data_IF_966341304180
#
_entry.id   IF_966341304180
#
_cell.length_a   1.000
_cell.length_b   1.000
_cell.length_c   1.000
_cell.angle_alpha   90.00
_cell.angle_beta   90.00
_cell.angle_gamma   90.00
#
_symmetry.space_group_name_H-M   'P 1'
#
loop_
_entity.id
_entity.type
_entity.pdbx_description
1 polymer ?
#
# COMPACT_ATOMS: atom_id res chain seq x y z
N UNK A 1 -29.25 10.52 15.94
CA UNK A 1 -30.24 10.46 14.38
C UNK A 1 -31.82 10.79 14.05
N UNK A 2 -32.08 10.69 13.68
CA UNK A 2 -34.01 10.84 13.53
C UNK A 2 -34.43 9.28 12.98
N UNK A 3 -33.51 8.86 12.56
CA UNK A 3 -33.51 7.34 11.80
C UNK A 3 -33.18 7.19 10.14
N UNK A 4 -33.52 8.61 9.87
CA UNK A 4 -32.41 8.50 8.59
C UNK A 4 -31.23 9.52 8.16
N UNK A 5 -31.70 11.07 9.09
CA UNK A 5 -30.80 11.99 9.35
C UNK A 5 -29.62 11.73 10.55
N UNK A 6 -28.59 12.43 10.26
CA UNK A 6 -27.65 12.98 11.16
C UNK A 6 -27.15 14.37 11.66
N UNK A 7 -27.40 14.71 13.06
CA UNK A 7 -27.05 16.31 13.20
C UNK A 7 -26.20 15.99 14.58
N UNK A 8 -25.33 17.10 13.96
CA UNK A 8 -23.84 17.59 15.27
C UNK A 8 -25.02 18.08 16.32
N UNK A 9 -24.60 17.14 17.78
CA UNK A 9 -25.14 17.86 18.95
C UNK A 9 -23.89 18.49 19.85
N UNK A 10 -23.72 19.07 20.55
CA UNK A 10 -22.44 19.57 21.71
C UNK A 10 -22.88 19.29 22.96
N UNK A 11 -21.99 18.12 23.66
CA UNK A 11 -22.39 17.97 24.88
C UNK A 11 -22.32 18.90 25.79
N UNK A 12 -21.07 19.62 25.95
CA UNK A 12 -21.07 20.55 26.82
C UNK A 12 -21.66 22.08 26.71
N UNK A 13 -22.60 22.09 25.85
CA UNK A 13 -23.91 23.17 25.57
C UNK A 13 -24.94 22.59 25.51
N UNK A 14 -25.22 21.24 25.50
CA UNK A 14 -26.37 20.79 25.24
C UNK A 14 -27.15 20.95 24.71
N UNK A 15 -27.40 21.40 23.32
CA UNK A 15 -27.93 21.73 22.20
C UNK A 15 -27.11 20.89 20.88
N UNK A 16 -28.16 21.35 20.19
CA UNK A 16 -28.03 20.83 18.56
C UNK A 16 -27.52 21.56 18.20
N UNK A 17 -26.08 21.83 17.42
CA UNK A 17 -25.66 22.75 16.83
C UNK A 17 -25.96 22.68 14.97
N UNK A 18 -26.66 21.81 14.50
CA UNK A 18 -26.94 21.49 13.46
C UNK A 18 -28.26 21.10 13.37
N UNK A 19 -29.60 21.13 12.02
CA UNK A 19 -31.05 20.22 12.23
C UNK A 19 -30.21 18.92 11.66
N UNK A 20 -31.26 18.22 11.18
CA UNK A 20 -31.32 16.76 10.99
C UNK A 20 -31.39 16.72 9.65
N UNK A 21 -30.09 17.34 8.96
CA UNK A 21 -30.04 17.22 7.19
C UNK A 21 -28.98 16.74 6.69
N UNK A 22 -28.49 16.02 7.53
CA UNK A 22 -27.17 14.92 6.76
C UNK A 22 -26.98 13.51 6.46
N UNK A 23 -27.28 12.95 5.97
CA UNK A 23 -27.55 11.17 5.81
C UNK A 23 -25.81 10.80 6.32
N UNK A 24 -25.42 11.55 6.10
CA UNK A 24 -23.77 11.18 7.10
C UNK A 24 -23.16 12.21 7.83
N UNK A 25 -22.39 11.80 8.66
CA UNK A 25 -21.00 13.43 9.40
C UNK A 25 -20.44 12.16 9.94
N UNK A 26 -18.98 12.05 8.76
CA UNK A 26 -17.62 11.86 9.51
C UNK A 26 -17.44 11.71 11.11
N UNK A 27 -16.29 10.84 11.46
CA UNK A 27 -15.61 11.27 12.35
C UNK A 27 -14.67 12.68 12.15
N UNK A 28 -14.63 13.18 13.21
CA UNK A 28 -13.88 15.10 13.39
C UNK A 28 -12.07 14.52 13.11
N UNK A 29 -11.54 14.79 12.03
CA UNK A 29 -10.03 15.20 11.61
C UNK A 29 -9.61 16.59 11.81
N UNK A 30 -8.63 17.13 13.05
CA UNK A 30 -8.53 18.31 12.98
C UNK A 30 -9.48 19.40 13.12
N UNK A 31 -10.63 18.84 13.73
CA UNK A 31 -11.69 19.96 13.38
C UNK A 31 -12.54 20.33 12.87
N UNK A 32 -12.54 18.90 11.99
CA UNK A 32 -13.45 18.94 10.59
C UNK A 32 -13.90 17.75 10.46
N UNK A 33 -14.81 17.39 9.76
CA UNK A 33 -16.13 16.20 9.56
C UNK A 33 -16.48 16.81 8.08
N UNK A 34 -16.28 15.37 7.43
CA UNK A 34 -17.03 15.14 6.08
C UNK A 34 -18.69 15.03 6.59
N UNK A 35 -19.56 15.75 4.97
CA UNK A 35 -20.54 15.81 5.64
C UNK A 35 -21.86 15.17 4.19
N UNK A 36 -22.42 14.52 4.31
CA UNK A 36 -23.10 14.18 2.96
C UNK A 36 -24.70 14.66 3.14
N UNK A 37 -24.86 15.34 2.20
CA UNK A 37 -26.13 15.62 2.25
C UNK A 37 -26.70 15.22 0.44
N UNK A 38 -28.21 14.42 0.60
CA UNK A 38 -28.30 13.71 -0.09
C UNK A 38 -27.42 12.87 -1.35
N UNK A 39 -26.94 13.66 -2.30
CA UNK A 39 -25.73 12.41 -2.50
C UNK A 39 -24.55 13.59 -3.35
N UNK A 40 -24.12 14.48 -2.55
CA UNK A 40 -23.49 15.25 -2.32
C UNK A 40 -22.61 15.32 -1.06
N UNK A 41 -21.31 15.55 -1.53
CA UNK A 41 -20.11 15.89 0.15
C UNK A 41 -19.84 17.02 0.39
N UNK A 42 -19.96 17.43 1.13
CA UNK A 42 -19.00 18.88 1.97
C UNK A 42 -18.57 18.82 3.42
N UNK A 43 -17.87 20.11 3.85
CA UNK A 43 -16.73 19.90 4.85
C UNK A 43 -17.36 21.11 6.44
N UNK A 44 -17.77 20.47 7.49
CA UNK A 44 -17.91 21.39 8.44
C UNK A 44 -17.11 21.19 9.20
N UNK A 45 -17.30 22.36 10.46
CA UNK A 45 -16.61 22.39 11.66
C UNK A 45 -16.97 22.00 12.49
N UNK A 46 -16.71 22.36 13.55
CA UNK A 46 -16.65 21.65 15.00
C UNK A 46 -18.38 22.23 15.53
N UNK A 47 -18.53 23.86 15.51
CA UNK A 47 -19.16 24.05 15.67
C UNK A 47 -20.87 24.03 14.80
N UNK A 48 -20.48 23.28 13.48
CA UNK A 48 -21.74 22.66 12.74
C UNK A 48 -21.69 23.61 11.69
N UNK A 49 -20.74 24.87 11.31
CA UNK A 49 -20.55 25.60 10.24
C UNK A 49 -20.01 24.90 8.97
N UNK A 50 -20.41 24.89 8.08
CA UNK A 50 -19.98 24.71 6.48
C UNK A 50 -19.06 25.27 6.12
N UNK A 51 -17.75 24.72 5.89
CA UNK A 51 -16.21 25.49 5.51
C UNK A 51 -16.70 25.12 3.58
N UNK A 52 -17.23 23.75 3.61
CA UNK A 52 -17.69 23.34 2.28
C UNK A 52 -18.78 23.37 1.64
N UNK A 53 -19.62 23.86 1.02
CA UNK A 53 -21.08 23.63 1.30
C UNK A 53 -20.77 21.88 0.44
N UNK A 54 -21.93 20.65 0.27
CA UNK A 54 -21.93 19.91 -0.45
C UNK A 54 -21.93 19.84 -1.46
N UNK A 55 -21.09 19.90 -2.61
CA UNK A 55 -21.23 19.80 -4.01
C UNK A 55 -20.45 18.82 -4.44
N UNK A 56 -19.61 18.03 -3.71
CA UNK A 56 -18.73 17.58 -4.41
C UNK A 56 -19.18 15.50 -4.53
N UNK A 57 -18.71 14.81 -5.73
CA UNK A 57 -19.65 13.20 -5.85
C UNK A 57 -18.67 12.60 -4.71
N UNK A 58 -17.86 12.63 -4.31
CA UNK A 58 -17.06 12.01 -3.51
C UNK A 58 -16.10 13.21 -2.93
N UNK A 59 -15.45 12.74 -1.95
CA UNK A 59 -14.91 13.57 -0.89
C UNK A 59 -13.94 12.17 0.61
N UNK A 60 -12.41 12.43 0.32
CA UNK A 60 -11.93 11.56 1.18
C UNK A 60 -11.24 11.95 1.80
N UNK A 61 -10.92 12.48 3.63
CA UNK A 61 -9.94 13.12 3.87
C UNK A 61 -8.60 12.36 3.39
N UNK A 62 -7.56 13.06 3.13
CA UNK A 62 -6.11 12.70 2.62
C UNK A 62 -4.74 13.06 4.27
N UNK A 63 -5.49 13.31 5.09
CA UNK A 63 -4.80 13.93 6.55
C UNK A 63 -3.96 15.80 6.20
N UNK A 64 -3.11 15.79 7.18
CA UNK A 64 -2.67 17.11 7.30
C UNK A 64 -3.76 17.88 6.42
N UNK A 65 -5.03 17.99 6.84
CA UNK A 65 -6.34 18.99 6.25
C UNK A 65 -6.52 19.55 5.26
N UNK A 66 -6.16 18.14 4.04
CA UNK A 66 -6.99 18.22 2.91
C UNK A 66 -7.34 17.07 2.57
N UNK A 67 -8.27 17.07 1.45
CA UNK A 67 -9.36 16.21 1.13
C UNK A 67 -9.14 15.92 -0.50
N UNK A 68 -9.37 14.75 -0.95
CA UNK A 68 -9.61 14.45 -2.15
C UNK A 68 -10.58 14.28 -2.58
N UNK A 69 -11.42 15.50 -3.52
CA UNK A 69 -12.36 15.74 -3.81
C UNK A 69 -12.48 15.21 -5.63
N UNK A 70 -13.86 14.54 -5.77
CA UNK A 70 -14.21 14.23 -7.03
C UNK A 70 -15.36 15.14 -7.45
N UNK A 71 -15.06 16.42 -8.54
CA UNK A 71 -15.86 16.68 -9.09
C UNK A 71 -17.13 16.25 -9.99
N UNK A 72 -18.29 16.77 -10.52
CA UNK A 72 -19.38 16.11 -11.28
C UNK A 72 -18.58 15.70 -12.65
N UNK A 73 -17.56 16.70 -13.05
CA UNK A 73 -17.06 16.21 -14.85
C UNK A 73 -16.09 15.09 -14.18
N UNK A 74 -15.65 14.44 -13.54
CA UNK A 74 -15.20 13.05 -12.70
C UNK A 74 -13.80 13.59 -12.37
N UNK A 75 -13.46 14.87 -12.24
CA UNK A 75 -11.81 15.20 -12.27
C UNK A 75 -12.03 14.90 -10.42
N UNK A 76 -10.69 14.51 -10.30
CA UNK A 76 -9.93 14.06 -8.91
C UNK A 76 -9.40 15.82 -8.51
N UNK A 77 -9.34 16.23 -7.17
CA UNK A 77 -8.56 17.57 -6.79
C UNK A 77 -8.60 16.86 -5.83
N UNK A 78 -7.23 17.53 -4.72
CA UNK A 78 -7.09 18.15 -3.33
C UNK A 78 -7.44 19.19 -2.95
N UNK A 79 -8.23 19.54 -2.26
CA UNK A 79 -9.25 20.66 -1.29
C UNK A 79 -8.47 20.77 -0.67
N UNK A 80 -8.49 22.32 0.53
CA UNK A 80 -8.56 22.04 1.80
C UNK A 80 -9.93 22.10 2.59
N UNK A 81 -10.18 22.27 3.30
CA UNK A 81 -11.79 22.32 4.26
C UNK A 81 -12.32 23.67 3.47
N UNK A 82 -11.71 24.73 3.13
CA UNK A 82 -12.73 25.47 2.29
C UNK A 82 -13.02 25.62 1.23
N UNK A 83 -12.68 24.52 0.58
CA UNK A 83 -12.60 23.92 -0.88
C UNK A 83 -11.69 24.71 -1.78
N UNK A 84 -10.80 25.62 -1.09
CA UNK A 84 -9.76 25.96 -2.08
C UNK A 84 -8.49 25.09 -2.35
N UNK A 85 -8.62 25.22 -3.80
CA UNK A 85 -7.73 23.82 -4.81
C UNK A 85 -6.29 24.17 -4.16
N UNK A 86 -5.73 22.78 -3.63
CA UNK A 86 -4.47 22.13 -3.73
C UNK A 86 -3.41 22.17 -4.92
N UNK A 87 -4.50 20.93 -5.38
CA UNK A 87 -3.76 19.71 -6.65
C UNK A 87 -5.06 19.54 -7.49
N UNK A 88 -4.59 19.67 -8.94
CA UNK A 88 -6.10 19.12 -9.63
C UNK A 88 -4.94 18.30 -10.66
N UNK A 89 -6.16 17.32 -10.78
CA UNK A 89 -5.28 15.90 -12.28
C UNK A 89 -6.36 16.29 -13.07
N UNK A 90 -5.48 16.46 -14.42
CA UNK A 90 -6.47 16.45 -15.72
C UNK A 90 -6.76 14.97 -16.31
N UNK A 91 -6.01 13.77 -15.63
CA UNK A 91 -6.50 12.70 -16.35
C UNK A 91 -7.38 11.98 -15.46
N UNK A 92 -8.19 10.90 -15.55
CA UNK A 92 -9.11 9.88 -14.62
C UNK A 92 -8.15 9.51 -13.97
N UNK A 93 -8.33 9.37 -12.46
CA UNK A 93 -7.26 8.81 -11.67
C UNK A 93 -8.48 8.17 -10.75
N UNK A 94 -7.53 6.79 -9.96
CA UNK A 94 -9.14 6.12 -9.18
C UNK A 94 -8.70 6.90 -7.26
N UNK A 95 -7.89 8.10 -7.27
CA UNK A 95 -7.61 8.99 -6.22
C UNK A 95 -6.15 9.17 -6.03
N UNK A 96 -5.76 9.60 -4.66
CA UNK A 96 -5.20 10.12 -4.14
C UNK A 96 -4.67 9.04 -2.86
N UNK A 97 -3.03 9.09 -2.37
CA UNK A 97 -2.84 8.77 -1.33
C UNK A 97 -3.09 9.14 -0.24
N UNK A 98 -3.19 8.68 0.91
CA UNK A 98 -2.77 9.77 2.01
C UNK A 98 -1.38 10.36 1.96
N UNK A 99 -1.83 11.83 2.86
CA UNK A 99 -0.54 12.73 2.57
C UNK A 99 0.35 11.97 4.08
N UNK A 100 1.66 12.47 3.59
CA UNK A 100 2.61 12.09 4.75
C UNK A 100 3.70 13.21 4.34
N UNK A 101 4.02 13.29 5.11
CA UNK A 101 5.27 14.32 5.32
C UNK A 101 5.13 15.33 4.22
N UNK A 102 3.73 15.90 4.25
CA UNK A 102 3.48 17.17 3.33
C UNK A 102 3.22 16.90 1.53
N UNK A 103 3.28 14.96 1.82
CA UNK A 103 3.57 14.56 0.13
C UNK A 103 2.48 13.42 0.00
N UNK A 104 1.41 13.07 -0.89
CA UNK A 104 0.98 12.52 -1.77
C UNK A 104 1.18 12.81 -3.04
N UNK A 105 1.14 10.75 -3.46
CA UNK A 105 0.81 10.53 -4.87
C UNK A 105 -0.35 9.98 -5.82
N UNK A 106 -0.32 10.31 -6.74
CA UNK A 106 -1.27 8.96 -7.89
C UNK A 106 -0.43 8.41 -8.94
N UNK A 107 -1.09 7.10 -9.38
CA UNK A 107 -0.90 6.67 -10.15
C UNK A 107 -1.67 6.99 -11.34
N UNK A 108 -0.93 7.44 -12.57
CA UNK A 108 -1.38 7.40 -14.24
C UNK A 108 -1.79 6.30 -14.92
N UNK A 109 -2.61 6.47 -15.78
CA UNK A 109 -3.12 5.19 -16.41
C UNK A 109 -2.06 4.27 -17.49
N UNK A 110 -1.03 4.87 -17.36
CA UNK A 110 0.71 4.69 -17.99
C UNK A 110 1.39 4.19 -17.26
N UNK A 111 1.19 3.73 -16.13
CA UNK A 111 1.93 3.21 -14.55
C UNK A 111 2.64 3.94 -13.95
N UNK A 112 2.54 5.59 -14.45
CA UNK A 112 3.45 6.42 -13.86
C UNK A 112 2.72 6.97 -12.20
N UNK A 113 3.85 6.74 -11.41
CA UNK A 113 3.50 7.02 -10.28
C UNK A 113 3.92 8.60 -10.53
N UNK A 114 2.96 9.70 -9.73
CA UNK A 114 3.16 11.08 -9.48
C UNK A 114 3.32 11.23 -8.35
N UNK A 115 4.50 12.24 -7.79
CA UNK A 115 4.28 12.84 -6.22
C UNK A 115 4.18 14.63 -6.35
N UNK A 116 3.61 14.90 -5.20
CA UNK A 116 3.08 16.04 -5.05
C UNK A 116 3.12 16.61 -3.88
N UNK A 117 3.09 17.96 -3.66
CA UNK A 117 3.44 18.26 -2.39
C UNK A 117 1.96 19.05 -1.99
N UNK A 118 2.08 19.15 -0.45
CA UNK A 118 0.44 19.78 -0.17
C UNK A 118 0.20 20.98 -0.52
N UNK A 119 1.12 21.69 -0.45
CA UNK A 119 0.83 23.23 -1.75
C UNK A 119 0.74 23.43 -3.13
N UNK A 120 0.43 21.60 -3.29
CA UNK A 120 0.22 21.55 -4.79
C UNK A 120 1.33 21.57 -6.10
N UNK A 121 2.35 21.77 -5.33
CA UNK A 121 3.48 21.57 -6.43
C UNK A 121 4.12 20.06 -6.77
N UNK A 122 4.06 20.46 -8.16
CA UNK A 122 5.06 18.46 -8.47
C UNK A 122 6.51 18.97 -7.70
N UNK A 123 6.86 17.37 -7.12
CA UNK A 123 7.50 17.14 -6.43
C UNK A 123 8.52 15.83 -7.43
N UNK A 124 8.00 14.97 -7.74
CA UNK A 124 8.51 13.97 -9.19
C UNK A 124 7.61 12.95 -9.63
N UNK A 125 7.87 12.60 -10.54
CA UNK A 125 7.62 10.97 -11.15
C UNK A 125 8.56 10.14 -11.61
N UNK A 126 7.97 9.28 -11.16
CA UNK A 126 8.48 7.98 -11.01
C UNK A 126 7.83 6.95 -12.32
N UNK A 127 8.25 6.21 -13.44
CA UNK A 127 7.53 5.59 -14.47
C UNK A 127 7.80 3.80 -13.93
N UNK A 128 7.08 3.38 -14.51
CA UNK A 128 6.90 1.84 -14.03
C UNK A 128 6.99 1.35 -13.06
N UNK A 129 6.33 2.40 -11.77
CA UNK A 129 6.64 2.01 -10.66
C UNK A 129 5.51 1.72 -9.59
N UNK A 130 5.62 0.49 -8.47
CA UNK A 130 4.31 0.59 -7.83
C UNK A 130 4.64 0.39 -6.30
N UNK A 131 4.30 0.07 -5.20
CA UNK A 131 4.10 0.10 -4.03
C UNK A 131 4.77 1.25 -3.23
N UNK A 132 4.57 2.45 -3.85
CA UNK A 132 5.12 3.73 -2.94
C UNK A 132 4.81 3.72 -1.87
N UNK A 133 5.93 3.90 -0.85
CA UNK A 133 5.78 4.47 0.45
C UNK A 133 6.85 5.88 0.69
N UNK A 134 6.06 6.75 1.29
CA UNK A 134 6.74 7.86 1.98
C UNK A 134 7.14 7.55 2.99
N UNK A 135 8.44 8.02 2.70
CA UNK A 135 9.47 7.92 3.83
C UNK A 135 9.96 8.87 4.89
N UNK A 136 10.08 10.44 4.17
CA UNK A 136 10.18 11.54 4.47
C UNK A 136 9.44 12.52 3.49
N UNK A 137 9.68 14.19 3.44
CA UNK A 137 9.16 14.94 2.94
C UNK A 137 10.21 14.90 1.29
N UNK A 138 10.95 14.35 1.62
CA UNK A 138 11.96 14.03 0.13
C UNK A 138 12.61 12.40 -0.85
N UNK A 139 11.76 11.42 0.31
CA UNK A 139 12.56 10.60 -0.09
C UNK A 139 11.43 9.13 0.02
N UNK A 140 11.17 8.43 -0.88
CA UNK A 140 10.17 7.72 -1.32
C UNK A 140 11.43 6.12 -1.50
N UNK A 141 10.57 5.16 -1.06
CA UNK A 141 10.56 3.70 -1.48
C UNK A 141 9.59 3.22 -2.67
N UNK A 142 9.79 2.89 -3.54
CA UNK A 142 9.17 2.29 -4.89
C UNK A 142 9.69 1.26 -5.07
N UNK A 143 8.70 -0.22 -5.86
CA UNK A 143 9.08 -1.21 -6.39
C UNK A 143 9.34 -0.74 -8.16
N UNK A 144 10.74 -1.10 -8.72
CA UNK A 144 10.79 -1.01 -9.80
C UNK A 144 11.23 -1.93 -10.70
N UNK A 145 11.37 -2.54 -11.15
CA UNK A 145 11.74 -3.66 -12.21
C UNK A 145 12.23 -5.06 -11.12
N UNK A 146 11.03 -5.51 -10.31
CA UNK A 146 10.99 -6.08 -9.20
C UNK A 146 12.33 -5.50 -7.80
N UNK A 147 12.59 -4.60 -7.96
CA UNK A 147 13.40 -4.08 -7.20
C UNK A 147 13.30 -2.37 -6.71
N UNK A 148 12.95 -3.15 -5.11
CA UNK A 148 13.24 -2.08 -4.18
C UNK A 148 14.18 -1.17 -3.92
N UNK A 149 13.87 0.57 -4.90
CA UNK A 149 14.55 1.96 -4.60
C UNK A 149 13.86 2.59 -4.31
N UNK A 150 14.83 3.68 -3.60
CA UNK A 150 14.75 4.61 -2.44
C UNK A 150 15.62 5.73 -3.03
N UNK A 151 14.08 6.91 -3.42
CA UNK A 151 14.70 7.64 -4.44
C UNK A 151 14.42 9.25 -3.62
N UNK A 152 15.95 10.05 -3.64
CA UNK A 152 15.24 11.49 -3.33
C UNK A 152 14.61 11.84 -4.53
N UNK A 153 13.08 12.73 -3.90
CA UNK A 153 12.57 13.37 -4.86
C UNK A 153 12.95 15.17 -5.34
N UNK A 154 14.35 15.48 -4.82
CA UNK A 154 14.55 16.60 -4.75
C UNK A 154 15.82 16.38 -6.32
N UNK A 155 15.88 15.55 -6.34
CA UNK A 155 17.17 14.91 -7.26
C UNK A 155 16.98 14.37 -8.40
N UNK A 156 15.87 13.74 -7.58
CA UNK A 156 15.77 12.59 -9.30
C UNK A 156 16.45 11.19 -8.62
N UNK A 157 17.70 10.75 -8.05
CA UNK A 157 18.69 10.04 -7.87
C UNK A 157 17.80 9.19 -7.00
N UNK A 158 18.50 7.54 -7.62
CA UNK A 158 18.03 6.51 -6.38
C UNK A 158 19.39 6.35 -5.36
N UNK A 159 19.05 7.08 -4.35
CA UNK A 159 20.02 6.78 -3.16
C UNK A 159 20.36 5.36 -2.38
N UNK A 160 19.38 4.60 -2.55
CA UNK A 160 19.64 3.08 -2.66
C UNK A 160 18.99 1.92 -3.36
N UNK A 161 19.31 0.69 -4.18
CA UNK A 161 18.82 0.25 -5.07
C UNK A 161 18.85 -1.27 -3.97
N UNK A 162 18.15 -2.17 -3.76
CA UNK A 162 17.94 -3.14 -3.36
C UNK A 162 18.49 -4.44 -3.82
N UNK A 163 19.99 -4.89 -3.75
CA UNK A 163 20.11 -6.04 -4.57
C UNK A 163 19.34 -7.13 -4.85
N UNK A 164 19.53 -7.12 -6.27
CA UNK A 164 18.60 -8.33 -6.88
C UNK A 164 19.24 -9.80 -6.20
N UNK A 165 20.87 -9.74 -6.00
CA UNK A 165 21.32 -10.78 -5.27
C UNK A 165 22.05 -10.31 -4.34
N UNK A 166 22.08 -11.44 -3.29
CA UNK A 166 23.07 -11.10 -1.92
C UNK A 166 24.12 -12.04 -1.86
N UNK A 167 25.30 -12.13 -1.62
CA UNK A 167 26.87 -12.74 -1.10
C UNK A 167 26.12 -13.51 -0.13
N UNK A 168 25.98 -15.22 0.01
CA UNK A 168 25.89 -15.67 1.47
C UNK A 168 27.09 -16.06 1.60
N UNK A 169 28.22 -15.57 0.88
CA UNK A 169 29.83 -15.80 1.67
C UNK A 169 29.62 -17.72 0.65
N UNK A 170 30.98 -17.85 0.50
CA UNK A 170 31.60 -19.10 0.01
C UNK A 170 31.50 -19.55 -1.65
N UNK A 171 31.57 -17.98 -2.29
CA UNK A 171 31.10 -17.80 -3.51
C UNK A 171 29.59 -18.26 -4.12
N UNK A 172 28.61 -18.32 -2.75
CA UNK A 172 27.51 -18.94 -2.90
C UNK A 172 26.49 -17.60 -2.87
N UNK A 173 25.90 -17.38 -4.03
CA UNK A 173 24.47 -16.01 -3.72
C UNK A 173 23.34 -16.71 -3.91
N UNK A 174 22.20 -15.49 -3.14
CA UNK A 174 20.54 -15.94 -3.44
C UNK A 174 20.24 -14.88 -4.27
N UNK A 175 19.21 -14.85 -5.09
CA UNK A 175 18.65 -13.95 -6.02
C UNK A 175 16.85 -14.26 -5.25
N UNK A 176 16.54 -13.07 -5.37
CA UNK A 176 15.11 -12.85 -4.75
C UNK A 176 14.09 -13.77 -6.04
N UNK A 177 13.59 -14.21 -6.05
CA UNK A 177 12.19 -14.96 -6.66
C UNK A 177 11.19 -14.26 -6.30
N UNK A 178 10.32 -13.32 -7.24
CA UNK A 178 9.24 -13.14 -6.63
C UNK A 178 7.94 -13.67 -7.65
N UNK A 179 7.20 -14.59 -6.74
CA UNK A 179 5.83 -15.63 -7.36
C UNK A 179 4.58 -14.88 -7.08
N UNK A 180 3.67 -14.43 -7.67
CA UNK A 180 2.43 -13.36 -8.10
C UNK A 180 1.87 -14.37 -8.46
N UNK A 181 0.42 -15.07 -7.79
CA UNK A 181 -0.59 -15.58 -8.51
C UNK A 181 -2.20 -15.22 -8.21
N UNK A 182 -2.58 -14.64 -9.20
CA UNK A 182 -3.83 -14.18 -9.25
C UNK A 182 -5.04 -14.86 -8.77
N UNK A 183 -5.83 -15.01 -7.44
CA UNK A 183 -6.44 -16.38 -7.76
C UNK A 183 -8.11 -15.66 -7.62
N UNK A 184 -8.59 -14.14 -7.81
CA UNK A 184 -9.79 -13.98 -7.77
C UNK A 184 -10.05 -12.83 -6.64
N UNK A 185 -11.37 -12.31 -7.11
CA UNK A 185 -11.50 -11.30 -5.84
C UNK A 185 -12.85 -11.87 -4.64
N UNK A 186 -12.69 -11.65 -3.36
CA UNK A 186 -13.02 -11.70 -2.62
C UNK A 186 -14.55 -10.99 -2.60
N UNK A 187 -15.83 -11.56 -1.61
CA UNK A 187 -16.80 -11.15 -1.76
C UNK A 187 -17.42 -9.06 -1.23
N UNK A 188 -16.22 -9.25 -0.61
CA UNK A 188 -15.74 -7.71 -0.46
C UNK A 188 -14.61 -6.86 -1.04
N UNK A 189 -14.60 -7.67 -2.27
CA UNK A 189 -13.91 -6.67 -3.12
C UNK A 189 -12.61 -6.86 -3.65
N UNK A 190 -11.94 -7.57 -2.10
CA UNK A 190 -10.59 -7.71 -2.12
C UNK A 190 -9.78 -8.73 -3.12
N UNK A 191 -8.62 -8.32 -3.35
CA UNK A 191 -7.96 -9.22 -4.27
C UNK A 191 -7.37 -10.56 -3.70
N UNK A 192 -7.28 -11.62 -3.73
CA UNK A 192 -6.96 -12.85 -3.11
C UNK A 192 -6.08 -13.59 -3.86
N UNK A 193 -4.66 -14.29 -3.78
CA UNK A 193 -3.64 -14.78 -4.52
C UNK A 193 -2.44 -14.93 -3.51
N UNK A 194 -1.63 -15.32 -4.12
CA UNK A 194 -0.74 -15.34 -3.60
C UNK A 194 0.62 -14.31 -4.38
N UNK A 195 1.36 -14.10 -3.22
CA UNK A 195 2.71 -12.95 -3.06
C UNK A 195 3.45 -13.36 -2.50
N UNK A 196 4.47 -14.19 -2.87
CA UNK A 196 5.36 -14.72 -2.38
C UNK A 196 7.09 -14.57 -2.95
N UNK A 197 8.13 -14.54 -1.77
CA UNK A 197 9.07 -13.86 -2.16
C UNK A 197 9.62 -15.47 -1.70
N UNK A 198 11.08 -15.82 -2.25
CA UNK A 198 11.54 -16.69 -2.15
C UNK A 198 13.52 -16.75 -2.75
N UNK A 199 14.36 -17.66 -2.36
CA UNK A 199 15.73 -17.34 -2.90
C UNK A 199 15.77 -18.28 -3.57
N UNK A 200 16.65 -17.84 -4.69
CA UNK A 200 17.28 -18.74 -5.75
C UNK A 200 18.74 -18.59 -5.47
N UNK A 201 19.50 -19.51 -5.26
CA UNK A 201 20.60 -19.77 -5.16
C UNK A 201 21.21 -20.38 -5.82
N UNK A 202 22.71 -19.53 -6.29
CA UNK A 202 23.71 -19.78 -7.04
C UNK A 202 25.27 -20.00 -7.06
N UNK A 203 26.19 -20.70 -7.60
CA UNK A 203 27.39 -19.85 -7.32
C UNK A 203 27.56 -21.79 -6.46
N UNK A 204 27.03 -22.74 -6.13
CA UNK A 204 27.63 -23.97 -6.04
C UNK A 204 28.29 -25.04 -7.22
N UNK A 205 29.06 -25.61 -6.83
CA UNK A 205 29.65 -26.63 -8.03
C UNK A 205 29.18 -27.64 -8.64
N UNK A 206 28.61 -28.42 -8.08
CA UNK A 206 27.62 -29.61 -8.58
C UNK A 206 26.38 -28.78 -8.94
N UNK A 207 26.09 -28.35 -9.79
CA UNK A 207 24.54 -28.13 -10.99
C UNK A 207 23.55 -28.66 -10.49
N UNK A 208 23.71 -29.98 -10.43
CA UNK A 208 22.48 -31.26 -10.08
C UNK A 208 22.00 -30.63 -8.31
N UNK A 209 23.12 -30.56 -7.29
CA UNK A 209 22.72 -30.50 -6.25
C UNK A 209 22.07 -29.19 -5.82
N UNK A 210 22.25 -27.90 -6.61
CA UNK A 210 21.94 -26.48 -6.76
C UNK A 210 20.39 -26.50 -7.05
N UNK A 211 20.28 -27.31 -8.64
CA UNK A 211 19.06 -27.46 -8.93
C UNK A 211 18.07 -27.84 -7.68
N UNK A 212 18.37 -28.67 -6.86
CA UNK A 212 17.62 -30.14 -6.30
C UNK A 212 17.40 -28.79 -4.97
N UNK A 213 18.24 -27.77 -4.72
CA UNK A 213 17.52 -27.58 -3.67
C UNK A 213 17.06 -26.29 -3.94
N UNK A 214 17.38 -25.70 -5.22
CA UNK A 214 16.06 -24.40 -5.54
C UNK A 214 14.62 -25.19 -5.57
N UNK A 215 14.71 -26.11 -6.07
CA UNK A 215 13.32 -27.28 -6.43
C UNK A 215 12.75 -27.29 -4.72
N UNK A 216 13.32 -27.41 -3.91
CA UNK A 216 12.98 -27.98 -2.64
C UNK A 216 12.58 -26.64 -2.15
N UNK A 217 13.52 -25.59 -2.06
CA UNK A 217 13.27 -24.16 -1.90
C UNK A 217 11.53 -23.34 -2.64
N UNK A 218 11.77 -23.49 -3.71
CA UNK A 218 10.72 -23.55 -4.26
C UNK A 218 8.95 -24.24 -3.73
N UNK A 219 9.27 -25.26 -3.85
CA UNK A 219 8.33 -26.37 -3.32
C UNK A 219 8.09 -25.95 -1.79
N UNK A 220 8.71 -25.46 -0.82
CA UNK A 220 8.61 -25.38 0.47
C UNK A 220 7.56 -24.00 0.21
N UNK A 221 7.86 -23.09 -0.19
CA UNK A 221 7.52 -21.81 -0.23
C UNK A 221 6.14 -21.54 -0.72
N UNK A 222 5.67 -22.58 -2.00
CA UNK A 222 4.65 -22.23 -2.70
C UNK A 222 3.75 -23.75 -2.34
N UNK A 223 4.08 -24.66 -1.37
CA UNK A 223 3.42 -25.33 -0.77
C UNK A 223 2.71 -25.16 0.31
N UNK A 224 3.71 -24.79 1.23
CA UNK A 224 3.59 -24.27 2.99
C UNK A 224 3.83 -25.40 3.81
N UNK A 225 3.50 -25.57 4.89
CA UNK A 225 3.85 -26.53 5.97
C UNK A 225 3.02 -27.55 5.76
N UNK A 226 2.01 -27.29 4.89
CA UNK A 226 0.91 -28.45 4.36
C UNK A 226 1.07 -29.03 2.86
N UNK A 227 1.66 -30.08 2.54
CA UNK A 227 1.66 -30.39 1.27
C UNK A 227 0.20 -30.77 0.28
N UNK A 228 -0.98 -30.66 1.72
CA UNK A 228 -2.16 -30.68 0.97
C UNK A 228 -3.18 -29.36 1.35
N UNK A 229 -2.70 -28.48 1.32
CA UNK A 229 -3.35 -27.15 1.56
C UNK A 229 -3.39 -26.58 0.40
N UNK A 230 -4.57 -26.35 -0.07
CA UNK A 230 -4.94 -25.13 -0.53
C UNK A 230 -5.00 -23.81 0.05
N UNK A 231 -4.28 -23.05 -0.68
CA UNK A 231 -4.86 -21.71 0.07
C UNK A 231 -5.15 -20.90 -1.01
N UNK A 232 -6.45 -20.07 -0.39
CA UNK A 232 -6.99 -18.79 -1.45
C UNK A 232 -5.85 -17.78 -1.22
N UNK A 233 -5.14 -17.37 -0.47
CA UNK A 233 -4.57 -16.22 -0.27
C UNK A 233 -2.91 -16.83 0.55
N UNK A 234 -1.53 -16.50 0.02
CA UNK A 234 0.08 -16.72 0.57
C UNK A 234 0.73 -15.57 0.71
N UNK A 235 1.37 -14.91 1.58
CA UNK A 235 1.98 -14.07 1.14
C UNK A 235 3.15 -14.46 1.96
N UNK A 236 4.34 -14.40 1.60
CA UNK A 236 5.79 -14.85 1.98
C UNK A 236 6.70 -14.03 1.60
N UNK A 237 7.85 -13.78 2.55
CA UNK A 237 8.86 -13.44 2.46
C UNK A 237 10.20 -14.26 3.21
N UNK A 238 11.47 -14.07 3.36
CA UNK A 238 12.67 -14.97 3.16
C UNK A 238 13.87 -14.17 3.82
N UNK A 239 14.58 -15.13 4.84
CA UNK A 239 15.79 -14.56 5.00
C UNK A 239 16.77 -16.11 5.03
N UNK A 240 18.02 -15.77 4.51
CA UNK A 240 18.76 -16.80 4.07
C UNK A 240 20.37 -16.85 5.01
N UNK A 241 20.95 -17.48 5.16
CA UNK A 241 22.45 -17.46 5.24
C UNK A 241 23.51 -18.90 5.18
N UNK A 242 24.18 -18.56 5.09
CA UNK A 242 25.73 -19.81 5.05
C UNK A 242 25.99 -20.03 5.80
N UNK A 243 26.34 -20.83 6.96
CA UNK A 243 27.52 -21.27 8.22
C UNK A 243 28.19 -22.54 8.07
N UNK A 244 29.53 -22.32 8.05
CA UNK A 244 30.74 -23.66 7.33
C UNK A 244 29.74 -23.92 5.94
N UNK A 245 29.06 -25.08 6.27
CA UNK A 245 28.76 -26.10 4.70
C UNK A 245 27.28 -26.22 5.05
N UNK A 246 26.54 -25.19 5.92
CA UNK A 246 25.10 -25.48 6.30
C UNK A 246 24.37 -24.22 5.31
N UNK A 247 23.76 -24.21 4.29
CA UNK A 247 22.55 -23.17 4.23
C UNK A 247 21.69 -23.32 4.74
N UNK A 248 20.82 -22.36 5.48
CA UNK A 248 19.88 -22.16 6.22
C UNK A 248 18.83 -21.11 5.41
N UNK A 249 17.75 -21.46 5.02
CA UNK A 249 16.71 -20.63 4.30
C UNK A 249 15.52 -20.55 5.60
N UNK A 250 15.24 -19.62 5.78
CA UNK A 250 13.78 -19.28 6.55
C UNK A 250 12.75 -18.71 5.82
N UNK A 251 11.38 -18.89 6.57
CA UNK A 251 10.45 -18.46 5.90
C UNK A 251 9.36 -17.87 6.50
N UNK A 252 9.08 -16.39 6.43
CA UNK A 252 8.16 -16.11 7.18
C UNK A 252 6.62 -15.51 5.98
N UNK A 253 5.76 -16.68 6.51
CA UNK A 253 4.46 -16.44 5.57
C UNK A 253 3.56 -16.37 6.44
N UNK A 254 1.75 -15.73 5.70
CA UNK A 254 0.76 -15.50 6.01
C UNK A 254 -0.07 -15.93 5.19
N UNK A 255 -0.70 -17.22 4.97
CA UNK A 255 -1.41 -18.02 4.36
C UNK A 255 -3.29 -18.03 5.01
N UNK A 256 -4.00 -18.17 4.16
CA UNK A 256 -5.43 -17.91 4.51
C UNK A 256 -6.43 -19.02 3.67
N UNK A 257 -7.05 -19.30 3.90
CA UNK A 257 -8.40 -20.02 3.09
C UNK A 257 -9.68 -19.93 4.11
N UNK A 258 -10.22 -19.26 3.39
CA UNK A 258 -11.79 -18.79 4.03
C UNK A 258 -11.83 -17.13 4.67
N UNK A 259 -12.42 -17.28 5.94
CA UNK A 259 -12.14 -16.33 6.58
C UNK A 259 -11.37 -16.54 7.82
N UNK A 260 -10.56 -17.75 7.63
CA UNK A 260 -9.09 -18.24 8.69
C UNK A 260 -7.89 -17.81 8.14
N UNK A 261 -6.71 -16.82 8.50
CA UNK A 261 -5.60 -16.80 8.29
C UNK A 261 -4.59 -17.49 9.15
N UNK A 262 -3.44 -18.07 8.82
CA UNK A 262 -2.73 -18.59 9.66
C UNK A 262 -1.23 -17.86 9.34
N UNK A 263 -0.68 -17.44 10.52
CA UNK A 263 1.17 -17.49 10.34
C UNK A 263 2.11 -18.47 10.66
N UNK A 264 3.15 -18.57 9.37
CA UNK A 264 3.66 -19.76 9.69
C UNK A 264 5.57 -19.54 9.91
N UNK A 265 6.04 -19.64 10.60
CA UNK A 265 7.70 -19.50 10.69
C UNK A 265 8.28 -20.48 10.53
N UNK A 266 9.24 -21.05 9.62
CA UNK A 266 9.50 -22.37 9.60
C UNK A 266 11.07 -22.37 8.45
N UNK A 267 11.80 -23.73 8.94
CA UNK A 267 13.45 -23.41 8.05
C UNK A 267 13.35 -24.50 7.23
N UNK A 268 14.42 -24.26 5.94
CA UNK A 268 15.20 -25.59 5.65
C UNK A 268 16.65 -25.67 5.65
N UNK A 269 17.22 -26.52 6.13
CA UNK A 269 18.66 -26.73 6.21
C UNK A 269 18.91 -27.37 5.05
N UNK A 270 20.44 -27.11 4.62
CA UNK A 270 20.47 -28.22 3.67
C UNK A 270 22.33 -27.99 3.37
N UNK A 271 22.86 -29.49 4.08
CA UNK A 271 24.05 -29.63 3.59
C UNK A 271 24.52 -29.10 2.33
N UNK A 272 25.84 -28.31 1.97
CA UNK A 272 26.40 -27.82 0.76
C UNK A 272 27.07 -29.14 0.17
N UNK A 273 27.87 -29.72 0.78
CA UNK A 273 28.73 -30.87 0.47
C UNK A 273 28.24 -32.62 0.26
N UNK A 274 26.95 -32.54 0.64
CA UNK A 274 26.44 -33.96 0.94
C UNK A 274 25.22 -33.95 0.02
#
# INVERSE_FOLDING_TARGET
TNGTNQALYSLSEGKLLTEFLYNTISEFHDGEAMVRQINRWGIMDTTGKLLTAPTYYYLSYMGEGLYAARSEDGSVSAVDAGGSLSYRTLSYISGFSELRYGLSWHNTADGTLIFFRKNGGFAASVKEAENPTILTENVVCVTQDDTRKYIDLRSGKTLFEQPKSFDLGGGITARTVHYEKFMGYQQDGTEHGWDVDFPEISGLSDKKVQSTINSEIRSFFLKGPSVTAEYDALEGSYGASVEGSVLVVWANCVSGKGAGSSVWNNCLAFDLYT
#
